data_IF_056240559541
#
_entry.id   IF_056240559541
#
_cell.length_a   1.000
_cell.length_b   1.000
_cell.length_c   1.000
_cell.angle_alpha   90.00
_cell.angle_beta   90.00
_cell.angle_gamma   90.00
#
_symmetry.space_group_name_H-M   'P 1'
#
loop_
_entity.id
_entity.type
_entity.pdbx_description
1 polymer ?
#
# COMPACT_ATOMS: atom_id res chain seq x y z
N UNK A 1 -10.26 26.76 20.93
CA UNK A 1 -8.74 25.06 20.18
C UNK A 1 -10.07 25.48 18.92
N UNK A 2 -9.70 25.65 17.84
CA UNK A 2 -10.11 25.92 16.23
C UNK A 2 -9.30 24.45 15.99
N UNK A 3 -9.75 23.61 15.59
CA UNK A 3 -9.51 22.35 14.68
C UNK A 3 -9.10 23.14 13.31
N UNK A 4 -7.80 23.85 13.13
CA UNK A 4 -7.47 23.60 11.64
C UNK A 4 -8.24 22.61 10.85
N UNK A 5 -8.70 22.57 9.60
CA UNK A 5 -9.16 21.53 8.57
C UNK A 5 -7.77 21.00 8.27
N UNK A 6 -7.11 19.66 8.73
CA UNK A 6 -6.16 19.09 7.87
C UNK A 6 -5.84 18.78 6.43
N UNK A 7 -5.73 20.02 6.01
CA UNK A 7 -5.74 19.89 4.18
C UNK A 7 -5.42 18.58 3.99
N UNK A 8 -6.38 17.79 3.30
CA UNK A 8 -5.72 16.44 2.78
C UNK A 8 -5.16 16.47 1.50
N UNK A 9 -3.68 15.93 2.36
CA UNK A 9 -2.13 16.09 1.59
C UNK A 9 -2.80 15.31 0.16
N UNK A 10 -2.50 15.91 -1.06
CA UNK A 10 -2.69 15.04 -2.31
C UNK A 10 -2.32 13.68 -2.52
N UNK A 11 -4.00 13.00 -2.40
CA UNK A 11 -4.37 12.21 -1.83
C UNK A 11 -3.89 11.46 -3.69
N UNK A 12 -2.94 11.79 -4.37
CA UNK A 12 -2.92 10.96 -5.65
C UNK A 12 -1.58 10.65 -6.31
N UNK A 13 -0.89 10.82 -5.10
CA UNK A 13 0.32 10.38 -5.52
C UNK A 13 0.39 9.01 -5.56
N UNK A 14 0.15 8.23 -7.17
CA UNK A 14 0.65 6.83 -7.07
C UNK A 14 1.99 6.63 -6.91
N UNK A 15 2.28 5.71 -6.24
CA UNK A 15 3.72 5.47 -5.82
C UNK A 15 4.75 5.29 -7.31
N UNK A 16 5.72 5.63 -7.29
CA UNK A 16 6.20 5.32 -8.54
C UNK A 16 7.06 4.07 -8.63
N UNK A 17 6.90 3.39 -9.43
CA UNK A 17 7.43 1.73 -9.63
C UNK A 17 8.98 1.78 -8.93
N UNK A 18 8.55 1.01 -8.11
CA UNK A 18 10.00 0.27 -7.65
C UNK A 18 11.07 -0.31 -8.15
N UNK A 19 11.29 -0.72 -9.54
CA UNK A 19 11.52 -1.90 -10.30
C UNK A 19 11.63 -3.11 -9.58
N UNK A 20 10.79 -3.75 -8.29
CA UNK A 20 10.99 -5.15 -7.55
C UNK A 20 10.08 -5.65 -7.88
N UNK A 21 9.66 -6.36 -8.98
CA UNK A 21 8.31 -7.22 -9.46
C UNK A 21 7.78 -7.65 -8.12
N UNK A 22 8.23 -7.78 -7.42
CA UNK A 22 6.91 -8.39 -5.61
C UNK A 22 7.23 -6.96 -5.13
N UNK A 23 7.67 -6.25 -5.19
CA UNK A 23 7.01 -5.22 -4.23
C UNK A 23 6.66 -4.00 -5.05
N UNK A 24 6.28 -4.12 -6.47
CA UNK A 24 5.66 -3.18 -7.23
C UNK A 24 4.09 -3.69 -7.34
N UNK A 25 4.11 -5.30 -7.21
CA UNK A 25 2.68 -6.32 -7.28
C UNK A 25 1.81 -5.82 -5.99
N UNK A 26 2.60 -5.56 -4.77
CA UNK A 26 1.76 -4.73 -3.34
C UNK A 26 1.65 -3.59 -3.74
N UNK A 27 2.02 -2.88 -3.94
CA UNK A 27 1.87 -1.18 -4.60
C UNK A 27 0.88 -1.19 -5.12
N UNK A 28 0.33 -2.19 -6.22
CA UNK A 28 -0.63 -2.35 -6.94
C UNK A 28 -2.00 -3.06 -6.35
N UNK A 29 -1.69 -3.82 -5.59
CA UNK A 29 -3.08 -4.08 -4.65
C UNK A 29 -3.54 -3.51 -3.31
N UNK A 30 -2.82 -2.69 -2.98
CA UNK A 30 -2.76 -1.44 -2.45
C UNK A 30 -3.25 -0.22 -2.98
N UNK A 31 -3.14 0.24 -4.22
CA UNK A 31 -3.63 1.13 -4.44
C UNK A 31 -4.87 0.86 -5.33
N UNK A 32 -5.26 -0.45 -5.57
CA UNK A 32 -6.50 -1.02 -6.20
C UNK A 32 -7.75 -1.12 -4.83
N UNK A 33 -7.28 -0.59 -3.44
CA UNK A 33 -8.48 -0.80 -2.14
C UNK A 33 -9.49 0.13 -2.20
N UNK A 34 -9.17 1.33 -2.76
CA UNK A 34 -10.26 2.73 -2.87
C UNK A 34 -11.42 1.89 -3.61
N UNK A 35 -11.29 0.82 -4.53
CA UNK A 35 -12.26 0.33 -5.44
C UNK A 35 -13.18 -0.63 -4.61
N UNK A 36 -12.37 -1.08 -3.66
CA UNK A 36 -12.99 -2.65 -2.87
C UNK A 36 -13.69 -2.40 -1.83
N UNK A 37 -14.58 -3.03 -1.39
CA UNK A 37 -15.60 -3.01 -0.33
C UNK A 37 -15.02 -2.66 1.33
N UNK A 38 -15.02 -1.70 2.37
CA UNK A 38 -14.03 -1.78 2.99
C UNK A 38 -13.86 -2.92 4.01
N UNK A 39 -14.74 -3.94 3.94
CA UNK A 39 -14.67 -4.98 4.55
C UNK A 39 -13.40 -5.83 4.22
N UNK A 40 -13.36 -5.99 3.07
CA UNK A 40 -11.78 -6.56 2.38
C UNK A 40 -10.63 -5.74 2.40
N UNK A 41 -10.26 -4.86 2.80
CA UNK A 41 -9.50 -4.26 3.55
C UNK A 41 -8.69 -4.63 4.01
N UNK A 42 -9.14 -5.16 5.49
CA UNK A 42 -8.31 -5.98 6.18
C UNK A 42 -7.67 -7.45 5.50
N UNK A 43 -7.92 -7.73 4.92
CA UNK A 43 -7.83 -9.22 4.21
C UNK A 43 -6.74 -9.16 3.21
N UNK A 44 -6.82 -7.80 2.22
CA UNK A 44 -5.59 -7.33 1.27
C UNK A 44 -4.24 -6.65 2.18
N UNK A 45 -5.33 -6.12 2.96
CA UNK A 45 -3.49 -5.47 3.85
C UNK A 45 -2.53 -6.57 4.32
N UNK A 46 -3.45 -8.12 4.91
CA UNK A 46 -2.60 -8.64 5.61
C UNK A 46 -1.71 -9.07 4.38
N UNK A 47 -2.39 -9.78 3.40
CA UNK A 47 -2.23 -10.59 2.01
C UNK A 47 -0.35 -10.00 1.96
N UNK A 48 -1.15 -8.21 1.64
CA UNK A 48 0.34 -7.23 1.04
C UNK A 48 1.13 -7.11 2.17
N UNK A 49 0.96 -7.36 3.20
CA UNK A 49 2.01 -7.57 4.78
C UNK A 49 2.58 -8.65 4.32
N UNK A 50 2.41 -9.36 3.91
CA UNK A 50 3.06 -11.31 3.90
C UNK A 50 3.96 -10.98 3.08
N UNK A 51 3.51 -10.67 1.61
CA UNK A 51 4.03 -10.81 0.44
C UNK A 51 5.31 -9.94 0.53
N UNK A 52 5.28 -8.25 1.37
CA UNK A 52 6.36 -8.02 1.04
C UNK A 52 7.35 -8.06 2.33
N UNK A 53 6.85 -9.05 3.46
CA UNK A 53 7.92 -9.49 4.41
C UNK A 53 8.64 -10.52 3.88
N UNK A 54 7.74 -11.35 3.15
CA UNK A 54 8.48 -12.45 2.62
C UNK A 54 9.43 -11.62 1.18
N UNK A 55 9.25 -10.55 0.73
CA UNK A 55 10.50 -10.31 -0.57
C UNK A 55 11.72 -9.40 -0.01
N UNK A 56 11.58 -9.33 1.36
CA UNK A 56 12.49 -8.46 2.22
C UNK A 56 13.51 -9.40 2.97
N UNK A 57 12.78 -10.61 3.50
CA UNK A 57 13.53 -11.48 3.84
C UNK A 57 14.34 -12.08 2.59
N UNK A 58 14.01 -12.08 1.54
CA UNK A 58 14.58 -12.40 -0.14
C UNK A 58 16.17 -12.28 -0.63
N UNK A 59 15.71 -10.46 -0.02
CA UNK A 59 17.39 -9.99 -0.33
C UNK A 59 18.60 -10.81 0.55
N UNK A 60 19.01 -11.64 0.34
CA UNK A 60 20.55 -11.63 0.98
C UNK A 60 21.06 -10.73 0.94
N UNK A 61 22.30 -10.27 2.33
CA UNK A 61 23.18 -9.06 2.31
C UNK A 61 24.02 -9.12 0.77
#
# INVERSE_FOLDING_TARGET
MTEEPVAAAPSSLVPAPTGIASIDTVLDLVAGLDARPLEEHPAVFETAHQQLRQALDETPE
#
